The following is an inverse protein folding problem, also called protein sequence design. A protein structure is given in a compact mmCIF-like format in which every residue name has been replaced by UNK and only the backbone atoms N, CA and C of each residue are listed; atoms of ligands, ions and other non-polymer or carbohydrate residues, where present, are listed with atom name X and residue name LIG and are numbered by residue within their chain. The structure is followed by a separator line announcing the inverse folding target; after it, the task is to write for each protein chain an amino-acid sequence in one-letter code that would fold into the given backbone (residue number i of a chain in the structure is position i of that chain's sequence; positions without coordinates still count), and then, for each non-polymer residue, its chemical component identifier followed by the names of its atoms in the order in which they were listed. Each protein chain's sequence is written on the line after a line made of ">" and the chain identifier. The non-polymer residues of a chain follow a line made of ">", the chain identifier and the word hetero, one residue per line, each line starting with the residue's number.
data_IF_441501806812
#
_entry.id   IF_441501806812
#
_cell.length_a   1.000
_cell.length_b   1.000
_cell.length_c   1.000
_cell.angle_alpha   90.00
_cell.angle_beta   90.00
_cell.angle_gamma   90.00
#
_symmetry.space_group_name_H-M   'P 1'
#
loop_
_entity.id
_entity.type
_entity.pdbx_description
1 polymer ?
#
# COMPACT_ATOMS: atom_id res chain seq x y z
N UNK A 1 -51.95 5.23 -19.68
CA UNK A 1 -51.60 5.62 -18.23
C UNK A 1 -50.95 4.51 -18.21
N UNK A 2 -49.56 4.64 -18.03
CA UNK A 2 -48.18 3.88 -18.05
C UNK A 2 -47.71 3.85 -16.80
N UNK A 3 -47.88 2.88 -16.24
CA UNK A 3 -46.75 2.04 -14.71
C UNK A 3 -45.55 2.03 -15.06
N UNK A 4 -45.11 3.50 -14.36
CA UNK A 4 -43.19 3.09 -14.44
C UNK A 4 -43.09 2.48 -13.30
N UNK A 5 -42.34 1.08 -13.85
CA UNK A 5 -41.74 0.07 -12.59
C UNK A 5 -40.20 0.69 -12.22
N UNK A 6 -40.06 1.49 -11.54
CA UNK A 6 -39.31 1.93 -10.48
C UNK A 6 -38.34 0.47 -10.23
N UNK A 7 -36.82 -0.02 -11.05
CA UNK A 7 -35.68 -0.60 -10.69
C UNK A 7 -35.73 -0.19 -9.12
N UNK A 8 -36.25 -1.16 -7.90
CA UNK A 8 -35.34 -1.21 -6.97
C UNK A 8 -33.86 -1.20 -6.59
N UNK A 9 -32.95 -0.03 -7.19
CA UNK A 9 -31.10 -0.51 -7.10
C UNK A 9 -31.51 -0.37 -5.56
N UNK A 10 -30.38 -1.63 -5.44
CA UNK A 10 -30.37 -1.95 -4.30
C UNK A 10 -29.49 -1.10 -3.55
N UNK A 11 -29.44 -0.88 -1.97
CA UNK A 11 -29.07 0.29 -0.77
C UNK A 11 -27.52 0.21 -1.55
N UNK A 12 -26.44 1.43 -1.81
CA UNK A 12 -25.64 2.05 -1.89
C UNK A 12 -25.25 1.57 -0.38
N UNK A 13 -24.66 0.36 -0.02
CA UNK A 13 -24.11 0.07 1.41
C UNK A 13 -23.03 1.29 0.93
N UNK A 14 -22.57 2.46 1.72
CA UNK A 14 -21.41 3.12 1.78
C UNK A 14 -20.21 2.55 2.49
N UNK A 15 -19.39 2.23 1.38
CA UNK A 15 -18.32 1.70 1.19
C UNK A 15 -17.38 2.66 2.30
N UNK A 16 -17.69 2.77 3.53
CA UNK A 16 -17.40 3.56 4.76
C UNK A 16 -15.50 2.83 4.60
N UNK A 17 -15.20 2.27 3.48
CA UNK A 17 -13.54 1.63 3.53
C UNK A 17 -12.63 1.94 2.89
N UNK A 18 -13.01 2.91 1.98
CA UNK A 18 -12.07 3.85 0.75
C UNK A 18 -10.54 4.87 1.07
N UNK A 19 -11.10 5.46 2.37
CA UNK A 19 -10.26 6.46 2.99
C UNK A 19 -9.19 6.25 3.89
N UNK A 20 -9.12 4.77 4.28
CA UNK A 20 -8.03 4.23 4.65
C UNK A 20 -6.97 3.56 3.39
N UNK A 21 -6.91 3.92 2.53
CA UNK A 21 -5.97 3.35 1.24
C UNK A 21 -5.04 3.99 1.34
N UNK A 22 -4.94 5.48 1.83
CA UNK A 22 -4.30 6.59 1.14
C UNK A 22 -2.92 7.12 2.78
N UNK A 23 -3.15 6.28 3.90
CA UNK A 23 -2.28 6.50 4.83
C UNK A 23 -1.02 5.23 4.98
N UNK A 24 -0.30 5.24 3.91
CA UNK A 24 0.69 3.50 4.20
C UNK A 24 1.75 4.38 5.44
N UNK A 25 2.15 5.69 5.79
CA UNK A 25 3.02 6.12 6.58
C UNK A 25 2.66 5.39 7.83
N UNK A 26 1.55 4.46 8.46
CA UNK A 26 1.39 3.24 9.70
C UNK A 26 1.63 2.14 9.52
N UNK A 27 1.69 1.89 8.18
CA UNK A 27 1.79 0.86 7.68
C UNK A 27 3.17 0.02 7.02
N UNK A 28 3.62 0.60 6.30
CA UNK A 28 4.77 0.31 5.92
C UNK A 28 5.95 1.73 6.21
N UNK A 29 6.70 1.10 6.96
CA UNK A 29 8.10 1.55 7.64
C UNK A 29 8.73 2.51 6.77
N UNK A 30 8.95 3.69 7.03
CA UNK A 30 9.69 4.65 5.95
C UNK A 30 11.09 5.07 6.73
N UNK A 31 12.07 4.70 5.86
CA UNK A 31 13.52 5.13 5.87
C UNK A 31 14.36 6.18 5.53
N UNK A 32 15.48 6.57 5.64
CA UNK A 32 16.69 7.58 5.11
C UNK A 32 17.23 6.89 4.02
N UNK A 33 17.50 5.68 4.27
CA UNK A 33 19.03 4.89 4.00
C UNK A 33 18.31 3.64 3.51
N UNK A 34 19.23 2.79 2.26
CA UNK A 34 18.55 1.06 2.16
C UNK A 34 18.62 0.43 3.50
N UNK A 35 17.59 0.06 3.85
CA UNK A 35 17.96 -1.23 4.42
C UNK A 35 18.73 -2.42 4.51
N UNK A 36 19.72 -2.55 5.35
CA UNK A 36 20.76 -3.71 5.52
C UNK A 36 20.35 -5.03 6.07
N UNK A 37 19.23 -5.05 7.18
CA UNK A 37 19.10 -6.22 7.88
C UNK A 37 17.78 -7.02 7.20
N UNK A 38 17.81 -8.65 7.77
CA UNK A 38 17.03 -9.39 7.58
C UNK A 38 15.36 -9.17 8.40
N UNK A 39 14.24 -8.98 7.27
CA UNK A 39 12.65 -8.54 8.12
C UNK A 39 12.37 -10.21 8.98
N UNK A 40 12.15 -9.91 10.03
CA UNK A 40 11.84 -10.73 11.00
C UNK A 40 9.96 -11.39 10.93
N UNK A 41 9.72 -10.32 10.10
CA UNK A 41 7.96 -10.10 10.21
C UNK A 41 7.65 -10.01 8.79
N UNK A 42 6.27 -10.17 8.29
CA UNK A 42 5.92 -10.13 7.20
C UNK A 42 5.99 -8.27 6.83
N UNK A 43 5.41 -7.57 8.01
CA UNK A 43 4.88 -6.20 7.62
C UNK A 43 6.69 -5.72 7.61
N UNK A 44 7.59 -6.00 7.96
CA UNK A 44 8.90 -5.19 7.81
C UNK A 44 9.11 -6.17 6.41
N UNK A 45 8.90 -6.56 5.83
CA UNK A 45 9.92 -7.01 4.51
C UNK A 45 9.19 -5.85 3.05
N UNK A 46 8.65 -5.21 3.59
CA UNK A 46 8.32 -4.10 2.35
C UNK A 46 8.86 -2.47 3.06
N UNK A 47 9.83 -1.62 3.18
CA UNK A 47 9.74 -0.52 3.34
C UNK A 47 10.03 0.63 2.71
N UNK A 48 9.64 1.69 2.84
CA UNK A 48 9.79 2.97 2.01
C UNK A 48 11.17 3.60 2.26
N UNK A 49 11.83 4.18 1.21
CA UNK A 49 12.97 4.85 1.22
C UNK A 49 12.66 5.94 0.39
N UNK A 50 13.11 6.81 2.05
CA UNK A 50 12.73 8.55 1.18
C UNK A 50 14.48 9.43 1.27
N UNK A 51 14.79 9.83 0.04
CA UNK A 51 15.96 10.57 -0.17
C UNK A 51 16.16 11.41 -0.80
N UNK A 52 16.12 12.50 -0.55
CA UNK A 52 16.19 14.28 -1.49
C UNK A 52 14.94 14.32 -1.84
N UNK A 53 13.77 13.88 -1.93
CA UNK A 53 12.50 14.09 -1.91
C UNK A 53 11.82 13.10 -3.37
N UNK A 54 13.12 11.90 -3.68
CA UNK A 54 12.43 10.87 -3.76
C UNK A 54 11.92 9.65 -3.43
N UNK A 55 11.22 9.03 -3.51
CA UNK A 55 10.54 7.72 -2.77
C UNK A 55 10.66 6.31 -3.79
N UNK A 56 11.25 5.58 -3.05
CA UNK A 56 11.58 4.14 -3.44
C UNK A 56 10.88 3.10 -2.41
N UNK A 57 10.40 2.42 -3.30
CA UNK A 57 9.92 1.09 -2.26
C UNK A 57 11.35 0.03 -2.11
N UNK A 58 11.83 -0.73 -1.15
CA UNK A 58 12.75 -2.18 -0.85
C UNK A 58 11.48 -3.33 -0.40
N UNK A 59 11.81 -4.22 -1.38
CA UNK A 59 10.89 -5.54 -1.30
C UNK A 59 12.09 -6.44 -0.68
N UNK A 60 12.25 -7.14 0.36
CA UNK A 60 12.94 -8.28 0.95
C UNK A 60 12.67 -9.47 0.09
N UNK A 61 13.58 -10.04 -1.04
CA UNK A 61 13.98 -11.22 -1.96
C UNK A 61 14.05 -12.28 -0.58
N UNK A 62 13.17 -13.31 -0.10
CA UNK A 62 13.65 -14.04 0.83
C UNK A 62 14.24 -15.29 0.52
N UNK A 63 14.15 -15.68 -1.30
CA UNK A 63 15.21 -16.26 -1.44
C UNK A 63 16.41 -16.09 -2.07
N UNK A 64 16.70 -14.96 -2.34
CA UNK A 64 18.25 -14.04 -2.43
C UNK A 64 18.60 -13.47 -1.23
N UNK A 65 17.85 -13.57 -0.43
CA UNK A 65 17.91 -12.89 1.02
C UNK A 65 18.72 -11.15 1.10
N UNK A 66 18.18 -10.62 -0.26
CA UNK A 66 18.47 -9.16 -0.51
C UNK A 66 17.41 -8.30 -0.51
N UNK A 67 17.70 -6.97 -0.18
CA UNK A 67 16.91 -5.95 -0.64
C UNK A 67 16.75 -5.62 -1.94
N UNK A 68 15.52 -5.49 -2.95
CA UNK A 68 15.27 -5.35 -4.41
C UNK A 68 14.48 -3.90 -3.96
N UNK A 69 15.47 -3.09 -4.71
CA UNK A 69 14.52 -1.16 -4.85
C UNK A 69 13.58 -1.33 -6.27
N UNK A 70 12.66 -0.87 -5.77
CA UNK A 70 11.49 -0.39 -6.98
C UNK A 70 11.34 1.09 -6.50
N UNK A 71 11.82 1.68 -7.81
CA UNK A 71 11.64 3.54 -8.33
C UNK A 71 9.53 3.49 -8.09
N UNK A 72 9.77 4.22 -7.04
CA UNK A 72 7.92 4.92 -7.73
C UNK A 72 7.98 5.93 -8.20
N UNK A 73 7.46 5.82 -9.35
CA UNK A 73 7.23 6.96 -10.57
C UNK A 73 5.22 7.43 -10.57
#
# INVERSE_FOLDING_TARGET
>A
MIQSNESKLGGAEEFEGLNHFFNLEGFIRTLIEEPAYVPRKLADQIVLVRTGGSTSAYLYDTINTTWRRVTLT
#
